data_IF_153281637591
#
_entry.id   IF_153281637591
#
_cell.length_a   1.000
_cell.length_b   1.000
_cell.length_c   1.000
_cell.angle_alpha   90.00
_cell.angle_beta   90.00
_cell.angle_gamma   90.00
#
_symmetry.space_group_name_H-M   'P 1'
#
loop_
_entity.id
_entity.type
_entity.pdbx_description
1 polymer ?
#
# COMPACT_ATOMS: atom_id res chain seq x y z
N UNK A 1 -82.28 -2.69 2.36
CA UNK A 1 -81.46 -1.66 1.92
C UNK A 1 -79.88 -1.30 2.12
N UNK A 2 -79.21 -2.49 1.75
CA UNK A 2 -77.64 -2.43 2.33
C UNK A 2 -76.53 -0.98 2.26
N UNK A 3 -76.39 -0.42 3.08
CA UNK A 3 -75.37 0.48 3.52
C UNK A 3 -74.05 0.09 2.81
N UNK A 4 -73.27 0.77 1.55
CA UNK A 4 -72.26 0.35 1.21
C UNK A 4 -70.80 1.49 1.94
N UNK A 5 -70.24 0.64 2.86
CA UNK A 5 -69.52 1.71 3.69
C UNK A 5 -68.38 2.08 2.64
N UNK A 6 -67.98 2.92 1.99
CA UNK A 6 -66.83 3.04 0.81
C UNK A 6 -66.12 4.06 2.34
N UNK A 7 -64.71 2.58 2.65
CA UNK A 7 -63.45 2.98 3.29
C UNK A 7 -62.67 3.80 2.58
N UNK A 8 -62.69 5.53 2.73
CA UNK A 8 -61.53 5.85 2.23
C UNK A 8 -60.04 5.69 2.63
N UNK A 9 -59.12 5.15 1.74
CA UNK A 9 -57.84 4.63 2.20
C UNK A 9 -57.09 5.98 1.84
N UNK A 10 -56.86 7.22 2.96
CA UNK A 10 -55.80 8.00 2.74
C UNK A 10 -54.71 7.96 2.76
N UNK A 11 -54.14 7.03 1.27
CA UNK A 11 -52.71 7.31 1.26
C UNK A 11 -51.68 8.53 2.37
N UNK A 12 -50.69 7.47 2.85
CA UNK A 12 -49.64 8.06 3.48
C UNK A 12 -48.86 9.41 2.34
N UNK A 13 -49.77 10.71 2.50
CA UNK A 13 -48.45 11.94 1.90
C UNK A 13 -47.06 11.67 1.88
N UNK A 14 -47.26 11.62 3.69
CA UNK A 14 -45.79 11.61 4.23
C UNK A 14 -45.02 10.45 3.64
N UNK A 15 -45.45 9.33 3.65
CA UNK A 15 -44.30 8.15 2.77
C UNK A 15 -44.04 8.38 1.48
N UNK A 16 -44.48 9.64 0.63
CA UNK A 16 -43.61 9.56 -0.44
C UNK A 16 -43.01 10.62 -0.21
N UNK A 17 -43.40 11.59 0.45
CA UNK A 17 -42.03 13.19 0.90
C UNK A 17 -40.38 12.29 1.61
N UNK A 18 -40.81 11.48 2.41
CA UNK A 18 -39.65 10.11 2.92
C UNK A 18 -39.28 9.66 2.04
N UNK A 19 -39.88 8.68 1.13
CA UNK A 19 -38.93 8.74 -0.40
C UNK A 19 -38.47 9.42 -1.10
N UNK A 20 -38.78 10.58 -1.72
CA UNK A 20 -38.08 11.32 -2.15
C UNK A 20 -37.08 12.24 -1.30
N UNK A 21 -37.36 12.67 -0.13
CA UNK A 21 -36.10 13.02 0.86
C UNK A 21 -34.65 11.71 1.12
N UNK A 22 -35.46 10.23 0.67
CA UNK A 22 -34.47 9.86 0.68
C UNK A 22 -33.59 9.16 -0.55
N UNK A 23 -34.49 9.36 -1.91
CA UNK A 23 -33.60 9.86 -2.88
C UNK A 23 -33.02 10.68 -3.01
N UNK A 24 -33.43 12.12 -2.95
CA UNK A 24 -32.65 12.82 -2.62
C UNK A 24 -31.06 13.09 -2.12
N UNK A 25 -31.14 12.54 -0.78
CA UNK A 25 -30.20 12.06 -0.04
C UNK A 25 -28.94 11.43 -0.64
N UNK A 26 -29.94 10.55 -1.65
CA UNK A 26 -29.02 9.51 -1.63
C UNK A 26 -28.02 9.80 -2.90
N UNK A 27 -28.89 10.58 -3.65
CA UNK A 27 -28.57 11.44 -5.17
C UNK A 27 -27.43 12.27 -4.34
N UNK A 28 -27.74 13.22 -3.67
CA UNK A 28 -26.70 14.10 -3.02
C UNK A 28 -25.04 13.43 -2.65
N UNK A 29 -24.87 12.23 -1.72
CA UNK A 29 -24.40 11.65 -2.06
C UNK A 29 -23.51 10.84 -3.03
N UNK A 30 -24.28 10.86 -3.80
CA UNK A 30 -23.72 10.06 -5.02
C UNK A 30 -23.12 11.11 -5.98
N UNK A 31 -23.06 13.00 -5.83
CA UNK A 31 -22.84 13.87 -6.62
C UNK A 31 -21.83 14.36 -5.83
N UNK A 32 -21.67 13.55 -4.29
CA UNK A 32 -20.71 14.29 -3.37
C UNK A 32 -19.20 14.55 -3.93
N UNK A 33 -18.79 15.79 -4.76
CA UNK A 33 -16.78 15.94 -4.89
C UNK A 33 -16.12 15.31 -3.90
N UNK A 34 -14.98 14.43 -4.73
CA UNK A 34 -13.76 13.85 -3.97
C UNK A 34 -13.00 14.74 -3.55
N UNK A 35 -12.83 16.10 -4.16
CA UNK A 35 -12.02 17.03 -3.59
C UNK A 35 -12.27 18.08 -2.30
N UNK A 36 -13.76 17.73 -2.22
CA UNK A 36 -14.21 18.34 -1.20
C UNK A 36 -14.17 17.62 0.15
N UNK A 37 -14.23 16.42 0.27
CA UNK A 37 -13.90 15.19 1.19
C UNK A 37 -12.69 15.10 1.63
N UNK A 38 -11.60 15.30 1.02
CA UNK A 38 -10.33 15.52 1.00
C UNK A 38 -10.33 16.60 1.60
N UNK A 39 -10.71 17.83 1.14
CA UNK A 39 -10.40 19.41 1.92
C UNK A 39 -10.91 19.07 3.48
N UNK A 40 -11.90 18.15 3.57
CA UNK A 40 -13.07 18.10 4.97
C UNK A 40 -11.96 17.47 5.87
N UNK A 41 -11.15 16.50 5.52
CA UNK A 41 -11.03 15.19 6.33
C UNK A 41 -9.89 14.72 6.34
N UNK A 42 -8.92 15.56 5.28
CA UNK A 42 -7.72 15.19 5.49
C UNK A 42 -7.27 16.51 4.59
N UNK A 43 -7.28 17.91 5.42
CA UNK A 43 -6.96 19.15 4.84
C UNK A 43 -5.23 19.58 4.43
N UNK A 44 -4.52 18.77 5.30
CA UNK A 44 -3.13 18.57 5.52
C UNK A 44 -2.09 17.54 4.88
N UNK A 45 -2.88 16.70 3.65
CA UNK A 45 -2.01 15.87 2.54
C UNK A 45 -1.28 16.65 1.82
N UNK A 46 0.21 17.33 2.14
CA UNK A 46 0.69 18.26 1.32
C UNK A 46 1.29 17.65 -0.23
N UNK A 47 0.74 16.13 -0.09
CA UNK A 47 1.40 15.16 -0.88
C UNK A 47 0.30 14.94 -2.71
N UNK A 48 -0.66 15.58 -2.31
CA UNK A 48 -2.02 15.30 -3.13
C UNK A 48 -1.89 16.51 -3.73
N UNK A 49 -1.96 16.92 -5.56
CA UNK A 49 -2.27 18.72 -6.01
C UNK A 49 -3.49 18.61 -6.17
N UNK A 50 -4.18 17.81 -6.94
CA UNK A 50 -5.26 17.64 -7.86
C UNK A 50 -6.28 16.53 -7.70
N UNK A 51 -7.30 16.82 -7.13
CA UNK A 51 -8.39 16.02 -7.16
C UNK A 51 -9.59 16.35 -7.75
N UNK A 52 -9.61 15.41 -9.01
CA UNK A 52 -10.85 15.31 -9.67
C UNK A 52 -12.32 13.73 -9.49
N UNK A 53 -13.13 14.38 -10.14
CA UNK A 53 -14.37 13.43 -9.97
C UNK A 53 -15.17 13.39 -8.50
N UNK A 54 -15.13 11.93 -8.53
CA UNK A 54 -16.26 12.19 -7.41
C UNK A 54 -16.24 11.04 -6.27
N UNK A 55 -16.63 10.56 -5.01
CA UNK A 55 -16.47 9.76 -4.25
C UNK A 55 -16.12 8.06 -5.24
N UNK A 56 -17.35 7.67 -6.16
CA UNK A 56 -17.26 6.55 -6.64
C UNK A 56 -16.63 6.93 -8.11
N UNK A 57 -16.20 8.08 -8.57
CA UNK A 57 -14.69 7.55 -9.73
C UNK A 57 -13.97 8.60 -10.02
N UNK A 58 -13.13 8.55 -9.69
CA UNK A 58 -12.33 9.84 -9.49
C UNK A 58 -10.81 9.41 -9.67
N UNK A 59 -9.74 11.04 -9.53
CA UNK A 59 -8.45 10.87 -9.88
C UNK A 59 -7.74 11.35 -8.98
N UNK A 60 -6.76 10.93 -8.27
CA UNK A 60 -5.57 12.40 -8.03
C UNK A 60 -4.68 12.14 -8.69
N UNK A 61 -3.74 13.44 -8.19
CA UNK A 61 -2.53 13.35 -8.70
C UNK A 61 -1.67 14.21 -7.65
N UNK A 62 -0.90 13.07 -7.21
CA UNK A 62 -0.19 13.18 -6.13
C UNK A 62 1.58 13.26 -6.62
N UNK A 63 2.39 13.90 -5.66
CA UNK A 63 3.61 14.42 -5.63
C UNK A 63 4.54 14.49 -4.12
N UNK A 64 5.70 13.17 -4.63
CA UNK A 64 6.02 13.44 -3.27
C UNK A 64 7.70 13.69 -3.56
N UNK A 65 8.11 15.20 -2.54
CA UNK A 65 9.60 15.83 -2.56
C UNK A 65 9.85 14.92 -2.41
N UNK A 66 11.17 13.91 -3.04
CA UNK A 66 12.12 13.12 -3.02
C UNK A 66 13.13 13.34 -3.57
N UNK A 67 14.11 13.75 -2.71
CA UNK A 67 15.66 13.88 -3.83
C UNK A 67 15.61 15.13 -4.73
N UNK A 68 16.60 15.21 -5.42
CA UNK A 68 16.21 16.27 -6.47
C UNK A 68 15.06 16.27 -7.57
N UNK A 69 14.65 15.35 -7.41
CA UNK A 69 13.30 15.29 -8.77
C UNK A 69 12.08 14.84 -7.81
N UNK A 70 11.53 15.58 -8.06
CA UNK A 70 9.73 15.40 -7.19
C UNK A 70 9.14 14.05 -8.00
N UNK A 71 8.98 13.27 -7.27
CA UNK A 71 8.27 11.86 -7.61
C UNK A 71 6.58 12.45 -8.14
N UNK A 72 6.47 12.41 -9.31
CA UNK A 72 4.51 12.62 -9.24
C UNK A 72 4.16 11.25 -9.92
N UNK A 73 2.62 11.20 -9.77
CA UNK A 73 1.63 10.48 -10.52
C UNK A 73 0.42 10.17 -10.33
N UNK A 74 -0.43 9.77 -10.65
CA UNK A 74 -1.58 9.75 -10.94
C UNK A 74 -2.53 8.35 -9.91
N UNK A 75 -3.38 8.38 -8.92
CA UNK A 75 -4.55 7.43 -8.53
C UNK A 75 -5.06 7.73 -9.30
N UNK A 76 -6.30 6.57 -10.24
CA UNK A 76 -7.71 6.34 -9.94
C UNK A 76 -8.13 5.35 -9.58
N UNK A 77 -9.24 5.85 -9.34
CA UNK A 77 -9.57 5.07 -8.55
C UNK A 77 -11.67 4.36 -9.18
N UNK A 78 -12.23 3.71 -9.35
CA UNK A 78 -13.18 3.41 -9.34
C UNK A 78 -13.78 2.49 -8.21
N UNK A 79 -15.03 2.88 -7.41
CA UNK A 79 -16.14 1.97 -6.30
C UNK A 79 -17.50 1.34 -7.36
N UNK A 80 -17.53 0.14 -7.02
CA UNK A 80 -18.46 -0.32 -7.32
C UNK A 80 -19.78 -0.59 -6.14
N UNK A 81 -20.83 0.27 -6.42
CA UNK A 81 -21.76 0.64 -5.46
C UNK A 81 -22.26 -0.66 -4.76
N UNK A 82 -22.62 -1.31 -5.57
CA UNK A 82 -22.83 -2.85 -5.13
C UNK A 82 -22.59 -3.47 -3.87
N UNK A 83 -21.09 -3.27 -3.54
CA UNK A 83 -19.77 -3.85 -2.39
C UNK A 83 -20.81 -3.00 -1.39
N UNK A 84 -21.44 -1.89 -1.45
CA UNK A 84 -22.02 -1.21 -0.25
C UNK A 84 -23.54 -1.81 0.56
N UNK A 85 -23.94 -2.65 -0.48
CA UNK A 85 -25.03 -3.04 0.16
C UNK A 85 -24.16 -4.90 0.59
N UNK A 86 -23.23 -5.06 1.05
CA UNK A 86 -22.95 -6.41 1.39
C UNK A 86 -21.65 -5.24 2.31
N UNK A 87 -21.97 -4.58 2.99
CA UNK A 87 -21.11 -3.87 4.06
C UNK A 87 -19.91 -3.97 3.62
N UNK A 88 -18.77 -3.51 2.55
CA UNK A 88 -17.57 -3.69 2.05
C UNK A 88 -17.64 -2.75 1.00
N UNK A 89 -16.79 -1.63 1.46
CA UNK A 89 -16.02 -0.90 1.04
C UNK A 89 -14.68 -1.00 0.41
N UNK A 90 -14.75 -1.22 -1.00
CA UNK A 90 -13.73 -1.59 -1.88
C UNK A 90 -14.08 -0.87 -2.94
N UNK A 91 -12.75 0.26 -2.99
CA UNK A 91 -12.04 0.55 -4.55
C UNK A 91 -11.03 -0.13 -5.47
N UNK A 92 -11.75 -0.47 -6.88
CA UNK A 92 -10.16 -0.57 -7.87
C UNK A 92 -9.43 0.33 -8.08
N UNK A 93 -8.27 0.48 -8.12
CA UNK A 93 -7.40 1.59 -7.62
C UNK A 93 -6.06 1.17 -9.09
N UNK A 94 -6.02 2.39 -9.53
CA UNK A 94 -4.64 2.06 -10.70
C UNK A 94 -3.84 3.48 -10.49
N UNK A 95 -2.79 2.75 -10.50
CA UNK A 95 -1.53 3.91 -9.76
C UNK A 95 -0.37 3.92 -10.92
N UNK A 96 -0.38 4.98 -11.07
CA UNK A 96 0.78 5.72 -12.41
C UNK A 96 1.72 6.71 -12.24
N UNK A 97 2.85 5.96 -12.59
CA UNK A 97 3.61 7.52 -11.93
C UNK A 97 4.90 7.05 -13.15
N UNK A 98 5.58 7.70 -14.20
CA UNK A 98 6.06 7.66 -15.20
C UNK A 98 5.86 6.17 -16.15
N UNK A 99 6.97 5.18 -15.96
CA UNK A 99 6.72 4.05 -16.45
C UNK A 99 5.69 3.13 -15.50
N UNK A 100 5.94 3.16 -14.21
CA UNK A 100 5.27 2.43 -13.20
C UNK A 100 3.74 2.18 -13.17
N UNK A 101 2.88 1.43 -13.04
CA UNK A 101 1.96 0.68 -12.84
C UNK A 101 1.33 -0.09 -12.42
N UNK A 102 0.34 0.25 -11.47
CA UNK A 102 0.03 -0.82 -10.72
C UNK A 102 -1.52 -1.26 -10.63
N UNK A 103 -1.83 -2.17 -10.80
CA UNK A 103 -3.68 -1.91 -10.25
C UNK A 103 -3.57 -3.14 -9.30
N UNK A 104 -5.13 -2.87 -8.71
CA UNK A 104 -5.49 -3.71 -7.68
C UNK A 104 -6.88 -2.63 -7.13
N UNK A 105 -7.08 -3.83 -5.88
CA UNK A 105 -8.25 -2.94 -5.33
C UNK A 105 -8.10 -2.86 -3.63
N UNK A 106 -8.19 -2.25 -3.15
CA UNK A 106 -8.30 -1.35 -1.70
C UNK A 106 -9.44 -1.14 -1.14
N UNK A 107 -9.29 -1.44 0.16
CA UNK A 107 -10.68 -1.59 1.18
C UNK A 107 -10.05 -0.87 2.35
N UNK A 108 -11.31 0.25 3.04
CA UNK A 108 -10.72 0.73 4.09
C UNK A 108 -11.86 0.38 5.04
N UNK A 109 -11.28 0.01 6.17
CA UNK A 109 -12.55 0.30 7.19
C UNK A 109 -11.83 1.39 8.23
N UNK A 110 -12.91 1.35 9.56
CA UNK A 110 -12.51 2.03 10.39
C UNK A 110 -11.57 1.74 11.22
N UNK A 111 -10.77 0.80 11.28
CA UNK A 111 -9.32 0.62 12.13
C UNK A 111 -8.45 -0.51 11.13
N UNK A 112 -8.93 -0.54 9.82
CA UNK A 112 -7.95 -1.53 8.92
C UNK A 112 -7.96 -1.38 7.48
N UNK A 113 -7.15 -1.38 6.55
CA UNK A 113 -6.79 -0.99 5.58
C UNK A 113 -6.37 -2.12 4.66
N UNK A 114 -6.95 -2.27 3.72
CA UNK A 114 -6.22 -3.73 2.90
C UNK A 114 -6.08 -3.58 1.68
N UNK A 115 -5.02 -3.94 0.66
CA UNK A 115 -5.02 -4.52 -0.58
C UNK A 115 -4.87 -5.68 -0.94
N UNK A 116 -5.55 -5.44 -2.11
CA UNK A 116 -6.19 -7.16 -2.49
C UNK A 116 -5.66 -7.06 -4.00
N UNK A 117 -5.11 -8.04 -4.30
CA UNK A 117 -4.51 -8.57 -6.09
C UNK A 117 -3.71 -7.39 -6.56
N UNK A 118 -2.89 -6.91 -5.98
CA UNK A 118 -2.36 -5.43 -6.54
C UNK A 118 -1.23 -6.29 -7.47
N UNK A 119 -1.48 -5.87 -8.61
CA UNK A 119 -0.31 -6.23 -9.59
C UNK A 119 0.12 -5.11 -10.54
N UNK A 120 1.19 -5.58 -11.48
CA UNK A 120 2.27 -4.68 -12.71
C UNK A 120 3.60 -4.33 -12.27
N UNK A 121 4.12 -3.41 -12.17
CA UNK A 121 5.24 -3.50 -12.51
C UNK A 121 5.64 -2.02 -12.02
N UNK A 122 7.11 -1.51 -10.98
CA UNK A 122 7.80 -0.76 -11.12
C UNK A 122 8.87 -0.68 -11.26
N UNK A 123 8.45 1.12 -11.95
CA UNK A 123 10.19 1.19 -13.02
C UNK A 123 11.31 1.86 -12.00
N UNK A 124 12.13 1.12 -12.18
CA UNK A 124 13.49 1.75 -11.87
C UNK A 124 13.94 3.28 -11.51
N UNK A 125 12.92 4.18 -12.06
CA UNK A 125 13.55 6.03 -12.28
C UNK A 125 12.23 5.94 -10.80
N UNK A 126 11.44 5.21 -10.55
CA UNK A 126 10.31 5.39 -9.07
C UNK A 126 11.06 4.84 -8.46
N UNK A 127 11.97 3.53 -8.23
CA UNK A 127 12.58 3.04 -7.40
C UNK A 127 13.67 3.90 -6.60
N UNK A 128 14.60 4.72 -7.58
CA UNK A 128 15.77 5.62 -8.17
C UNK A 128 15.58 7.28 -7.18
N UNK A 129 14.30 7.53 -7.28
CA UNK A 129 13.69 8.55 -6.62
C UNK A 129 13.76 8.67 -5.18
N UNK A 130 13.72 7.02 -4.57
CA UNK A 130 13.14 7.03 -2.98
C UNK A 130 14.48 6.79 -2.35
N UNK A 131 15.47 5.83 -3.36
CA UNK A 131 16.73 5.62 -2.74
C UNK A 131 18.09 6.24 -3.61
N UNK A 132 19.08 6.57 -3.17
CA UNK A 132 20.08 7.26 -3.43
C UNK A 132 21.19 6.20 -4.75
N UNK A 133 20.71 5.22 -5.17
CA UNK A 133 21.25 3.86 -6.13
C UNK A 133 20.77 4.36 -7.14
N UNK A 134 22.34 3.70 -8.05
CA UNK A 134 22.02 3.51 -9.52
C UNK A 134 21.45 2.35 -9.43
N UNK A 135 20.70 2.11 -10.04
CA UNK A 135 19.32 1.23 -10.45
C UNK A 135 19.91 0.75 -11.69
N UNK A 136 19.44 -0.56 -12.41
CA UNK A 136 19.92 -1.35 -13.80
C UNK A 136 18.06 -0.42 -14.39
N UNK A 137 18.12 -0.73 -15.64
CA UNK A 137 17.06 -0.29 -16.18
C UNK A 137 15.94 -1.78 -16.43
N UNK A 138 15.56 -2.05 -15.37
CA UNK A 138 14.87 -3.61 -15.01
C UNK A 138 13.76 -3.09 -14.18
N UNK A 139 12.45 -3.13 -14.33
CA UNK A 139 11.27 -3.21 -13.46
C UNK A 139 11.58 -4.05 -12.65
N UNK A 140 10.70 -4.06 -11.41
CA UNK A 140 10.35 -4.59 -10.53
C UNK A 140 8.95 -5.22 -10.82
N UNK A 141 8.28 -6.31 -11.29
CA UNK A 141 7.22 -6.81 -11.31
C UNK A 141 6.22 -7.04 -9.99
N UNK A 142 5.23 -6.88 -9.78
CA UNK A 142 4.72 -7.08 -8.64
C UNK A 142 3.04 -8.38 -9.01
N UNK A 143 3.18 -9.42 -8.53
CA UNK A 143 2.52 -10.61 -8.72
C UNK A 143 1.11 -10.46 -7.75
N UNK A 144 0.32 -10.48 -7.62
CA UNK A 144 -1.16 -10.82 -6.80
C UNK A 144 -0.39 -10.15 -5.45
N UNK A 145 0.01 -9.12 -5.07
CA UNK A 145 0.34 -8.79 -3.38
C UNK A 145 -1.06 -8.44 -2.98
N UNK A 146 -1.09 -8.99 -2.17
CA UNK A 146 -1.99 -8.23 -0.75
C UNK A 146 -1.98 -8.43 0.25
N UNK A 147 -2.13 -7.19 1.12
CA UNK A 147 -1.82 -7.01 2.28
C UNK A 147 -3.05 -6.33 3.21
N UNK A 148 -3.32 -7.29 4.43
CA UNK A 148 -3.94 -6.19 5.64
C UNK A 148 -3.67 -5.85 6.92
N UNK A 149 -3.77 -4.79 6.89
CA UNK A 149 -3.16 -4.04 8.49
C UNK A 149 -4.22 -3.85 9.31
N UNK A 150 -4.08 -3.58 10.49
CA UNK A 150 -4.76 -3.63 11.36
C UNK A 150 -4.27 -2.38 12.42
N UNK A 151 -5.08 -1.36 12.32
CA UNK A 151 -4.34 -0.31 13.23
C UNK A 151 -4.37 0.04 14.58
N UNK A 152 -3.97 0.27 15.34
CA UNK A 152 -4.25 0.22 17.04
C UNK A 152 -5.44 1.19 17.39
N UNK A 153 -6.31 1.02 17.74
CA UNK A 153 -6.98 1.43 18.12
C UNK A 153 -7.08 2.64 19.63
N UNK A 154 -6.86 4.08 19.12
CA UNK A 154 -6.45 5.09 20.11
C UNK A 154 -5.16 4.64 20.51
N UNK A 155 -4.89 6.53 21.10
CA UNK A 155 -3.39 6.65 21.56
C UNK A 155 -3.32 5.95 23.18
N UNK A 156 -4.33 5.30 23.90
CA UNK A 156 -4.87 4.65 24.87
C UNK A 156 -5.03 3.40 25.28
N UNK A 157 -4.90 2.66 24.45
CA UNK A 157 -5.18 1.02 24.23
C UNK A 157 -3.93 0.56 24.79
N UNK A 158 -4.49 -0.62 25.64
CA UNK A 158 -4.10 -1.52 26.20
C UNK A 158 -2.85 -2.34 25.73
N UNK A 159 -2.17 -2.77 26.44
CA UNK A 159 -0.68 -3.35 25.55
C UNK A 159 -0.81 -4.67 24.39
N UNK A 160 -2.60 -4.79 24.94
CA UNK A 160 -2.89 -6.38 23.89
C UNK A 160 -3.71 -5.76 22.77
N UNK A 161 -4.22 -4.43 22.93
CA UNK A 161 -4.38 -3.66 21.39
C UNK A 161 -3.14 -3.18 20.83
N UNK A 162 -2.01 -2.83 21.42
CA UNK A 162 -0.99 -2.53 20.57
C UNK A 162 -0.17 -4.00 19.72
N UNK A 163 -0.54 -4.83 20.38
CA UNK A 163 -0.08 -5.92 19.74
C UNK A 163 -1.14 -6.51 19.05
N UNK A 164 -2.24 -6.00 18.37
CA UNK A 164 -2.85 -6.82 17.81
C UNK A 164 -2.91 -5.37 16.56
N UNK A 165 -2.01 -4.70 16.56
CA UNK A 165 -1.32 -3.55 15.14
C UNK A 165 -0.77 -4.33 14.76
N UNK A 166 -0.89 -4.03 13.20
CA UNK A 166 0.07 -4.67 12.33
C UNK A 166 -0.19 -5.25 11.23
N UNK A 167 0.39 -6.19 10.38
CA UNK A 167 0.01 -7.00 9.76
C UNK A 167 -0.66 -8.49 9.73
N UNK A 168 -1.96 -8.31 9.45
CA UNK A 168 -2.97 -9.83 10.04
C UNK A 168 -2.63 -10.73 9.00
N UNK A 169 -2.22 -10.25 7.15
CA UNK A 169 -2.54 -11.15 6.45
C UNK A 169 -1.21 -10.22 4.90
N UNK A 170 -0.47 -11.13 4.48
CA UNK A 170 -0.02 -10.78 3.61
C UNK A 170 0.73 -12.15 2.54
N UNK A 171 0.08 -11.95 1.20
CA UNK A 171 0.81 -12.91 0.24
C UNK A 171 1.04 -12.08 -1.06
N UNK A 172 1.35 -12.97 -1.96
CA UNK A 172 2.34 -12.51 -3.09
C UNK A 172 3.55 -12.29 -3.18
N UNK A 173 4.29 -12.25 -4.61
CA UNK A 173 5.09 -11.84 -4.78
C UNK A 173 5.66 -10.90 -5.30
N UNK A 174 7.11 -10.36 -5.73
CA UNK A 174 8.02 -9.28 -6.39
C UNK A 174 9.11 -10.17 -7.06
N UNK A 175 8.84 -9.55 -8.45
CA UNK A 175 10.16 -10.46 -9.13
C UNK A 175 11.02 -9.02 -9.81
N UNK A 176 12.62 -9.66 -9.39
CA UNK A 176 13.46 -8.68 -10.58
C UNK A 176 14.42 -9.21 -11.17
N UNK A 177 14.76 -9.06 -12.20
CA UNK A 177 15.76 -9.69 -12.94
C UNK A 177 17.48 -9.61 -12.81
N UNK A 178 17.14 -8.73 -11.80
CA UNK A 178 18.62 -8.05 -11.61
C UNK A 178 19.11 -6.91 -12.41
N UNK A 179 20.61 -6.87 -11.71
CA UNK A 179 21.22 -6.27 -12.86
C UNK A 179 22.50 -5.53 -11.90
N UNK A 180 23.15 -5.11 -12.77
CA UNK A 180 24.12 -3.93 -11.85
C UNK A 180 23.64 -2.93 -11.36
N UNK A 181 24.05 -2.60 -9.83
CA UNK A 181 23.83 -1.28 -9.14
C UNK A 181 24.95 -0.89 -8.57
N UNK A 182 24.74 0.25 -8.85
CA UNK A 182 25.52 1.56 -8.17
C UNK A 182 25.19 1.70 -6.75
N UNK A 183 26.07 1.78 -5.30
CA UNK A 183 26.04 2.40 -4.65
C UNK A 183 26.29 3.38 -4.37
N UNK A 184 26.39 4.28 -3.60
CA UNK A 184 27.15 5.58 -3.08
C UNK A 184 27.77 4.87 -1.96
N UNK A 185 29.04 5.28 -1.21
CA UNK A 185 29.83 5.12 -0.27
C UNK A 185 31.17 5.94 0.00
N UNK A 186 31.05 6.71 0.79
CA UNK A 186 32.31 7.24 1.45
C UNK A 186 33.02 8.38 0.14
N UNK A 187 31.94 9.07 -0.35
CA UNK A 187 32.31 9.80 -1.90
C UNK A 187 32.68 9.01 -2.91
N UNK A 188 32.68 7.58 -2.83
CA UNK A 188 32.80 6.48 -4.32
C UNK A 188 31.04 6.16 -4.16
N UNK A 189 31.28 5.67 -5.64
CA UNK A 189 30.17 4.43 -6.16
C UNK A 189 30.72 3.14 -6.48
N UNK A 190 30.48 2.35 -5.48
CA UNK A 190 30.24 0.77 -6.02
C UNK A 190 29.30 -0.16 -6.50
N UNK A 191 30.33 -0.49 -7.74
CA UNK A 191 28.90 -1.64 -8.73
C UNK A 191 29.34 -2.72 -8.30
N UNK A 192 27.69 -3.08 -7.86
CA UNK A 192 27.59 -4.94 -7.70
C UNK A 192 26.78 -5.22 -8.73
N UNK A 193 27.09 -6.84 -9.28
CA UNK A 193 26.00 -7.08 -9.92
C UNK A 193 25.08 -8.13 -9.01
N UNK A 194 23.84 -7.28 -9.11
CA UNK A 194 22.60 -8.05 -8.47
C UNK A 194 21.99 -9.46 -9.29
N UNK A 195 21.96 -10.57 -8.79
CA UNK A 195 21.22 -11.62 -9.32
C UNK A 195 19.53 -11.61 -9.41
N UNK A 196 18.68 -12.62 -10.45
CA UNK A 196 17.67 -12.23 -10.36
C UNK A 196 16.82 -12.50 -8.38
N UNK A 197 16.05 -11.64 -7.94
CA UNK A 197 15.50 -11.77 -7.13
C UNK A 197 13.97 -12.05 -6.96
N UNK A 198 13.44 -13.00 -6.23
CA UNK A 198 11.77 -12.81 -5.72
C UNK A 198 11.68 -12.49 -4.19
N UNK A 199 10.88 -11.84 -4.15
CA UNK A 199 10.59 -11.43 -2.83
C UNK A 199 9.25 -12.34 -2.50
N UNK A 200 9.06 -13.38 -1.66
CA UNK A 200 7.98 -13.53 -1.18
C UNK A 200 7.19 -13.03 0.26
N UNK A 201 6.42 -12.37 -0.14
CA UNK A 201 5.17 -11.94 1.22
C UNK A 201 4.60 -12.76 1.91
N UNK A 202 4.58 -12.90 3.11
CA UNK A 202 3.76 -13.61 4.24
C UNK A 202 3.49 -12.36 5.55
N UNK A 203 2.72 -12.99 6.25
CA UNK A 203 2.35 -12.66 7.61
C UNK A 203 2.59 -13.35 8.40
N UNK A 204 3.45 -12.57 9.73
CA UNK A 204 4.33 -13.51 10.67
C UNK A 204 3.71 -12.76 11.98
N UNK A 205 3.62 -14.22 12.95
CA UNK A 205 3.70 -13.14 14.42
C UNK A 205 5.04 -13.51 15.11
N UNK A 206 5.43 -12.42 15.55
CA UNK A 206 7.00 -12.86 16.24
C UNK A 206 6.32 -12.02 17.76
N UNK A 207 7.13 -12.71 18.69
CA UNK A 207 6.96 -11.61 20.11
C UNK A 207 5.64 -11.15 20.15
N UNK A 208 4.61 -11.59 20.37
CA UNK A 208 3.35 -10.69 19.80
C UNK A 208 3.24 -9.60 18.95
N UNK A 209 3.80 -9.53 18.21
CA UNK A 209 3.72 -8.38 17.13
C UNK A 209 3.43 -9.48 15.85
N UNK A 210 2.86 -8.58 15.17
CA UNK A 210 1.89 -9.02 13.91
C UNK A 210 2.83 -8.26 12.72
N UNK A 211 4.10 -9.03 12.07
CA UNK A 211 4.71 -8.28 10.97
C UNK A 211 4.60 -8.62 9.58
N UNK A 212 4.63 -7.98 8.42
CA UNK A 212 4.83 -8.08 7.38
C UNK A 212 6.12 -8.84 7.48
N UNK A 213 6.32 -10.33 6.59
CA UNK A 213 8.07 -10.44 6.37
C UNK A 213 7.91 -11.10 4.90
N UNK A 214 9.05 -10.54 4.32
CA UNK A 214 9.54 -10.42 2.85
C UNK A 214 10.34 -11.35 3.03
N UNK A 215 10.67 -12.23 2.35
CA UNK A 215 11.80 -13.82 2.43
C UNK A 215 12.28 -13.12 0.96
N UNK A 216 13.67 -12.90 0.78
CA UNK A 216 14.41 -12.66 0.18
C UNK A 216 15.27 -13.95 -0.97
N UNK A 217 14.84 -14.69 -1.97
CA UNK A 217 15.50 -15.70 -2.67
C UNK A 217 15.71 -15.32 -3.97
N UNK A 218 17.11 -15.88 -4.52
CA UNK A 218 17.10 -15.86 -5.66
C UNK A 218 16.73 -16.98 -6.71
N UNK A 219 16.75 -16.86 -7.76
CA UNK A 219 16.14 -18.26 -8.69
C UNK A 219 16.56 -19.74 -8.59
N UNK A 220 17.17 -19.72 -7.65
CA UNK A 220 17.43 -21.30 -7.15
C UNK A 220 17.12 -21.41 -5.94
N UNK A 221 15.75 -20.93 -5.57
CA UNK A 221 14.91 -20.98 -4.50
C UNK A 221 16.02 -20.87 -2.89
N UNK A 222 17.21 -19.93 -3.42
CA UNK A 222 18.35 -20.21 -2.30
C UNK A 222 18.08 -18.67 -1.41
N UNK A 223 17.76 -18.64 -0.14
CA UNK A 223 17.53 -17.85 0.87
C UNK A 223 18.69 -16.29 0.62
N UNK A 224 18.35 -15.26 0.38
CA UNK A 224 19.38 -14.26 0.40
C UNK A 224 19.31 -12.97 1.44
N UNK A 225 18.54 -12.86 2.05
CA UNK A 225 17.59 -12.20 3.22
C UNK A 225 16.20 -11.82 3.51
N UNK A 226 15.83 -11.51 4.79
CA UNK A 226 14.79 -11.22 4.92
C UNK A 226 14.68 -9.89 5.60
N UNK A 227 13.00 -9.19 5.28
CA UNK A 227 13.03 -7.56 5.91
C UNK A 227 11.51 -8.26 6.65
N UNK A 228 11.58 -7.81 7.73
CA UNK A 228 10.89 -7.19 8.93
C UNK A 228 9.89 -6.26 8.92
N UNK A 229 8.84 -5.77 8.82
CA UNK A 229 7.84 -4.57 8.85
C UNK A 229 6.67 -4.56 9.99
N UNK A 230 7.15 -3.75 11.02
CA UNK A 230 6.20 -3.77 12.16
C UNK A 230 5.30 -2.89 12.29
N UNK A 231 4.13 -2.85 13.40
CA UNK A 231 3.26 -2.41 13.02
C UNK A 231 3.66 -0.81 13.34
N UNK A 232 4.71 -0.38 13.89
CA UNK A 232 5.15 1.20 14.52
C UNK A 232 6.35 1.16 13.04
N UNK A 233 6.30 0.97 11.95
CA UNK A 233 6.79 1.09 10.94
C UNK A 233 7.88 1.10 10.90
N UNK A 234 8.97 0.13 12.22
CA UNK A 234 10.37 -0.17 11.95
C UNK A 234 10.48 -1.26 10.79
N UNK A 235 11.43 -0.92 10.00
CA UNK A 235 12.34 -2.38 9.07
C UNK A 235 13.32 -2.70 9.83
N UNK A 236 13.24 -4.15 10.17
CA UNK A 236 14.36 -4.92 10.42
C UNK A 236 15.15 -5.52 9.34
N UNK A 237 16.22 -5.66 8.55
CA UNK A 237 16.83 -5.85 7.10
C UNK A 237 17.79 -7.04 7.84
N UNK A 238 17.31 -8.13 7.57
CA UNK A 238 18.59 -9.27 7.64
C UNK A 238 19.10 -10.07 6.18
N UNK A 239 20.46 -9.52 5.78
CA UNK A 239 20.86 -10.28 4.88
C UNK A 239 22.08 -10.96 4.75
N UNK A 240 21.90 -12.16 4.30
CA UNK A 240 23.23 -13.49 4.25
C UNK A 240 24.41 -13.44 3.14
N UNK A 241 25.36 -14.20 4.27
CA UNK A 241 26.20 -13.97 3.16
C UNK A 241 26.51 -14.28 1.67
N UNK A 242 25.39 -15.52 1.62
CA UNK A 242 25.34 -15.74 -0.01
C UNK A 242 25.12 -14.71 -0.74
N UNK A 243 24.18 -13.37 -0.42
CA UNK A 243 24.02 -12.02 -1.37
C UNK A 243 25.27 -11.49 -0.97
N UNK A 244 25.68 -10.83 0.17
CA UNK A 244 27.15 -10.28 0.06
C UNK A 244 28.38 -11.02 -0.62
N UNK A 245 28.19 -12.47 -1.16
CA UNK A 245 29.58 -12.73 -1.59
C UNK A 245 29.39 -12.47 -3.19
N UNK A 246 28.33 -11.74 -3.48
CA UNK A 246 28.39 -10.98 -4.87
C UNK A 246 29.03 -9.51 -5.05
N UNK A 247 29.51 -9.11 -3.45
CA UNK A 247 30.19 -7.91 -3.62
C UNK A 247 31.58 -8.26 -3.64
N UNK A 248 32.35 -7.29 -4.75
CA UNK A 248 33.60 -7.33 -4.88
C UNK A 248 34.54 -7.25 -3.36
N UNK A 249 34.27 -6.24 -2.39
CA UNK A 249 34.71 -5.89 -1.31
C UNK A 249 34.61 -6.75 -0.17
N UNK A 250 33.53 -8.23 -0.35
CA UNK A 250 33.11 -8.62 1.18
C UNK A 250 34.49 -10.00 0.72
N UNK A 251 34.44 -9.98 2.38
CA UNK A 251 35.75 -11.17 1.65
C UNK A 251 34.83 -12.01 3.18
N UNK A 252 33.95 -12.29 3.38
CA UNK A 252 33.09 -13.17 4.82
C UNK A 252 33.60 -14.68 4.59
N UNK A 253 33.57 -15.28 5.21
CA UNK A 253 33.61 -16.60 5.23
C UNK A 253 32.64 -17.63 6.01
N UNK A 254 31.47 -16.45 6.70
CA UNK A 254 30.57 -17.85 6.95
C UNK A 254 29.62 -18.66 5.92
N UNK A 255 29.14 -19.51 6.68
CA UNK A 255 28.54 -20.11 6.11
C UNK A 255 27.09 -19.35 4.85
N UNK A 256 26.83 -19.63 3.94
CA UNK A 256 26.21 -18.82 2.99
C UNK A 256 24.58 -18.34 3.51
N UNK A 257 23.74 -19.37 4.07
CA UNK A 257 23.03 -19.27 4.79
C UNK A 257 22.61 -18.12 6.17
N UNK A 258 23.67 -17.72 6.33
CA UNK A 258 24.06 -16.91 7.32
C UNK A 258 23.87 -15.58 7.75
N UNK A 259 22.96 -15.17 8.24
CA UNK A 259 22.87 -13.65 8.16
C UNK A 259 24.20 -12.95 8.97
N UNK A 260 24.53 -12.24 8.10
CA UNK A 260 25.93 -11.14 8.25
C UNK A 260 25.98 -9.66 8.48
N UNK A 261 24.42 -9.37 8.13
CA UNK A 261 24.22 -7.64 8.08
C UNK A 261 22.73 -7.82 8.81
N UNK A 262 22.52 -7.24 10.02
CA UNK A 262 20.77 -6.47 10.08
C UNK A 262 20.99 -5.33 10.86
N UNK A 263 20.09 -4.77 10.28
CA UNK A 263 19.89 -3.43 10.32
C UNK A 263 18.31 -3.50 10.78
N UNK A 264 18.37 -2.22 11.95
CA UNK A 264 16.69 -2.07 12.32
C UNK A 264 16.68 -0.64 12.44
N UNK A 265 15.75 -0.01 11.35
CA UNK A 265 15.63 1.56 10.94
C UNK A 265 13.84 1.98 10.81
N UNK A 266 13.61 2.99 11.16
CA UNK A 266 12.32 3.68 10.87
C UNK A 266 12.02 3.50 8.95
N UNK A 267 10.75 3.02 8.80
CA UNK A 267 10.87 2.84 6.86
C UNK A 267 11.00 4.09 6.42
N UNK A 268 10.30 4.84 7.12
CA UNK A 268 9.47 6.35 6.71
C UNK A 268 11.14 7.70 7.07
N UNK A 269 12.25 7.26 7.85
CA UNK A 269 13.28 8.44 7.69
C UNK A 269 13.92 8.95 7.06
N UNK A 270 13.34 8.68 5.67
CA UNK A 270 14.09 9.69 4.44
C UNK A 270 12.93 10.24 4.40
N UNK A 271 11.79 10.40 4.33
CA UNK A 271 10.07 10.93 3.61
C UNK A 271 10.39 12.08 5.07
N UNK A 272 10.79 12.21 5.61
CA UNK A 272 10.18 13.25 7.02
C UNK A 272 11.47 13.83 7.39
N UNK A 273 12.89 13.99 7.56
CA UNK A 273 13.79 14.60 7.93
C UNK A 273 14.24 15.79 7.09
N UNK A 274 13.35 16.61 7.11
CA UNK A 274 14.11 18.12 6.58
C UNK A 274 13.24 19.34 7.11
#
# INVERSE_FOLDING_TARGET
MPHVSTSSHKRPRKLWWLLGFIFFALFAVLQMPAAWLLEKYAPDTPYVQHVSGNLWQGSAIWQFPVSATPLTGAAEWSWQPWHLLLGKLGAEVDISSEQTRLNGQVKVGSSSWQIQNMSGKIAPETLASVVDWQLPNTPIQVNNVSLKRQSAKNSEASSSDRNAAGFREASGQLTWVGGEVGYPSGGKVFYLTMPALRAELSAEQKNNKNLLHVNLINNQDKRLGDLYIDGDNMLDVSLTQRLLENMPEYKGQAPQDTPVVSVRQPLLSGLGAR
#
